data_IF_321053010332
#
_entry.id   IF_321053010332
#
_cell.length_a   1.000
_cell.length_b   1.000
_cell.length_c   1.000
_cell.angle_alpha   90.00
_cell.angle_beta   90.00
_cell.angle_gamma   90.00
#
_symmetry.space_group_name_H-M   'P 1'
#
loop_
_entity.id
_entity.type
_entity.pdbx_description
1 polymer ?
#
# COMPACT_ATOMS: atom_id res chain seq x y z
N UNK A 1 40.91 4.77 12.26
CA UNK A 1 39.92 5.70 12.45
C UNK A 1 38.46 5.23 11.95
N UNK A 2 37.57 5.09 13.19
CA UNK A 2 36.29 4.61 12.54
C UNK A 2 35.22 5.64 13.00
N UNK A 3 34.79 6.35 12.09
CA UNK A 3 33.94 7.11 11.96
C UNK A 3 32.18 6.59 11.76
N UNK A 4 31.91 6.39 12.79
CA UNK A 4 30.45 5.90 13.18
C UNK A 4 29.05 6.98 12.68
N UNK A 5 28.93 6.96 11.27
CA UNK A 5 27.72 7.76 11.23
C UNK A 5 26.37 7.99 12.41
N UNK A 6 26.18 8.74 12.82
CA UNK A 6 25.02 8.78 14.00
C UNK A 6 23.48 9.08 12.70
N UNK A 7 23.20 8.09 13.55
CA UNK A 7 21.20 8.09 12.49
C UNK A 7 20.84 9.26 13.75
N UNK A 8 20.89 10.84 12.68
CA UNK A 8 19.95 11.97 13.03
C UNK A 8 18.77 11.84 13.70
N UNK A 9 18.35 10.85 14.99
CA UNK A 9 17.31 11.22 15.52
C UNK A 9 16.14 12.54 15.76
N UNK A 10 17.39 13.45 15.15
CA UNK A 10 16.35 14.47 15.00
C UNK A 10 15.72 15.09 13.94
N UNK A 11 15.72 14.46 12.72
CA UNK A 11 15.43 14.25 11.67
C UNK A 11 14.05 13.54 11.63
N UNK A 12 13.89 12.94 12.28
CA UNK A 12 12.73 12.07 12.48
C UNK A 12 11.64 12.92 13.60
N UNK A 13 12.04 14.17 14.28
CA UNK A 13 11.20 14.75 15.33
C UNK A 13 10.88 15.82 14.62
N UNK A 14 11.31 16.37 13.57
CA UNK A 14 11.07 17.60 12.69
C UNK A 14 9.57 17.58 12.16
N UNK A 15 9.44 16.34 11.64
CA UNK A 15 8.17 15.72 10.50
C UNK A 15 7.13 15.97 10.92
N UNK A 16 7.06 17.26 11.82
CA UNK A 16 5.16 17.24 12.92
C UNK A 16 4.20 18.05 11.73
N UNK A 17 5.17 19.03 10.87
CA UNK A 17 4.15 19.94 10.44
C UNK A 17 4.17 19.72 9.16
N UNK A 18 4.47 18.67 8.00
CA UNK A 18 4.19 18.53 6.56
C UNK A 18 2.53 17.96 6.34
N UNK A 19 1.42 19.12 6.58
CA UNK A 19 0.39 18.37 6.50
C UNK A 19 -0.38 19.36 5.06
N UNK A 20 -1.16 18.38 4.45
CA UNK A 20 -1.39 17.80 3.26
C UNK A 20 -0.97 16.92 2.06
N UNK A 21 -1.91 16.39 1.72
CA UNK A 21 -1.09 15.49 0.10
C UNK A 21 0.03 15.86 -0.83
N UNK A 22 0.07 17.19 -0.94
CA UNK A 22 1.54 17.25 -1.52
C UNK A 22 2.61 17.26 -0.42
N UNK A 23 2.72 17.17 0.78
CA UNK A 23 3.79 17.32 2.21
C UNK A 23 4.46 15.60 1.79
N UNK A 24 3.10 14.58 1.44
CA UNK A 24 3.62 13.32 1.69
C UNK A 24 4.19 12.81 0.53
N UNK A 25 3.74 13.36 -0.73
CA UNK A 25 4.07 13.22 -2.01
C UNK A 25 5.58 13.66 -1.63
N UNK A 26 6.09 14.63 -1.27
CA UNK A 26 7.58 15.19 -1.48
C UNK A 26 7.90 14.26 -0.43
N UNK A 27 7.46 13.79 0.74
CA UNK A 27 8.03 12.53 1.65
C UNK A 27 8.42 11.61 1.05
N UNK A 28 7.00 10.75 0.13
CA UNK A 28 7.83 9.48 -0.10
C UNK A 28 8.51 9.71 -1.65
N UNK A 29 8.64 10.38 -2.21
CA UNK A 29 10.01 11.12 -3.13
C UNK A 29 10.98 11.51 -2.94
N UNK A 30 11.06 12.57 -1.51
CA UNK A 30 12.20 12.06 -0.83
C UNK A 30 13.42 10.98 -0.38
N UNK A 31 12.54 9.84 0.25
CA UNK A 31 12.56 8.89 0.83
C UNK A 31 12.83 7.74 -0.69
N UNK A 32 12.14 7.93 -2.30
CA UNK A 32 12.91 7.30 -3.24
C UNK A 32 13.75 7.88 -3.64
N UNK A 33 14.08 9.34 -3.93
CA UNK A 33 15.46 9.44 -4.32
C UNK A 33 16.48 9.33 -3.64
N UNK A 34 16.17 9.28 -2.58
CA UNK A 34 17.68 8.81 -0.96
C UNK A 34 17.40 8.07 -0.08
N UNK A 35 17.04 6.61 -0.86
CA UNK A 35 16.49 5.52 0.08
C UNK A 35 17.66 5.42 1.25
N UNK A 36 19.21 5.39 0.72
CA UNK A 36 20.65 5.61 1.84
C UNK A 36 20.34 6.83 3.19
N UNK A 37 19.73 7.52 2.50
CA UNK A 37 20.23 9.01 3.40
C UNK A 37 19.16 9.09 4.97
N UNK A 38 17.93 8.34 4.64
CA UNK A 38 16.44 9.12 5.53
C UNK A 38 16.25 7.08 6.36
N UNK A 39 16.88 6.09 5.62
CA UNK A 39 16.68 4.85 6.52
C UNK A 39 15.25 4.24 6.51
N UNK A 40 14.42 4.71 5.39
CA UNK A 40 13.20 4.70 5.56
C UNK A 40 12.46 4.18 4.00
N UNK A 41 13.19 3.46 3.31
CA UNK A 41 12.05 2.93 1.82
C UNK A 41 13.14 1.81 1.64
N UNK A 42 13.62 0.40 2.49
CA UNK A 42 13.82 -0.73 1.83
C UNK A 42 12.63 -1.21 1.14
N UNK A 43 12.57 -1.41 0.24
CA UNK A 43 11.53 -2.19 -0.32
C UNK A 43 11.02 -3.33 0.74
N UNK A 44 9.75 -3.45 0.72
CA UNK A 44 8.75 -4.41 1.76
C UNK A 44 9.69 -5.67 1.88
N UNK A 45 10.41 -6.06 2.86
CA UNK A 45 10.98 -7.36 2.44
C UNK A 45 10.42 -8.51 2.09
N UNK A 46 10.95 -9.44 1.43
CA UNK A 46 10.66 -10.58 0.89
C UNK A 46 9.31 -11.40 2.23
N UNK A 47 9.85 -11.61 3.12
CA UNK A 47 8.65 -12.05 4.42
C UNK A 47 7.62 -11.00 4.33
N UNK A 48 7.67 -9.72 4.32
CA UNK A 48 6.76 -8.81 4.06
C UNK A 48 5.58 -8.85 3.22
N UNK A 49 6.32 -8.98 1.68
CA UNK A 49 5.73 -9.27 0.42
C UNK A 49 5.34 -10.46 0.28
N UNK A 50 5.80 -11.39 1.04
CA UNK A 50 4.98 -12.99 0.93
C UNK A 50 3.62 -13.04 1.32
N UNK A 51 3.89 -12.80 3.07
CA UNK A 51 2.78 -12.57 3.90
C UNK A 51 1.45 -11.57 3.14
N UNK A 52 1.80 -10.70 3.00
CA UNK A 52 0.71 -10.00 2.26
C UNK A 52 0.24 -10.67 0.86
N UNK A 53 0.82 -11.10 -0.20
CA UNK A 53 0.27 -11.62 -1.19
C UNK A 53 0.10 -13.30 -0.60
N UNK A 54 -0.07 -13.85 0.78
CA UNK A 54 -0.18 -14.86 1.04
C UNK A 54 -2.03 -14.85 1.27
N UNK A 55 -2.39 -13.54 1.07
CA UNK A 55 -3.30 -13.06 1.73
C UNK A 55 -4.45 -12.69 0.82
N UNK A 56 -4.20 -13.16 -0.60
CA UNK A 56 -4.90 -13.32 -2.04
C UNK A 56 -5.54 -14.86 -1.99
N UNK A 57 -6.77 -14.82 -1.32
CA UNK A 57 -7.63 -16.38 -1.15
C UNK A 57 -8.24 -16.61 -3.00
N UNK A 58 -8.52 -15.75 -3.55
CA UNK A 58 -9.22 -16.46 -4.95
C UNK A 58 -8.42 -15.78 -6.06
N UNK A 59 -7.90 -16.38 -6.82
CA UNK A 59 -6.78 -16.01 -7.87
C UNK A 59 -6.94 -15.98 -9.02
N UNK A 60 -8.57 -16.21 -9.15
CA UNK A 60 -9.11 -16.59 -10.40
C UNK A 60 -9.61 -14.51 -10.15
N UNK A 61 -10.47 -14.12 -9.08
CA UNK A 61 -10.64 -12.68 -8.86
C UNK A 61 -9.51 -11.46 -9.30
N UNK A 62 -10.10 -10.39 -10.00
CA UNK A 62 -9.19 -8.59 -9.84
C UNK A 62 -8.86 -8.92 -8.30
N UNK A 63 -7.62 -8.13 -8.36
CA UNK A 63 -6.38 -8.13 -7.48
C UNK A 63 -6.14 -6.55 -7.70
N UNK A 64 -6.39 -5.64 -7.28
CA UNK A 64 -6.07 -3.98 -6.97
C UNK A 64 -4.45 -3.83 -6.09
N UNK A 65 -3.32 -3.37 -6.91
CA UNK A 65 -2.61 -3.16 -6.09
C UNK A 65 -2.54 -1.30 -6.21
N UNK A 66 -2.41 -0.91 -4.80
CA UNK A 66 -2.24 0.69 -4.81
C UNK A 66 -1.28 0.88 -3.65
N UNK A 67 -0.47 2.21 -4.72
CA UNK A 67 1.35 2.61 -3.99
C UNK A 67 2.25 1.17 -4.36
N UNK A 68 2.11 0.79 -5.29
CA UNK A 68 3.12 -0.25 -5.63
C UNK A 68 4.70 -0.09 -5.47
N UNK A 69 4.74 0.96 -5.52
CA UNK A 69 6.37 1.69 -5.56
C UNK A 69 7.23 0.60 -6.55
N UNK A 70 8.35 0.04 -5.85
CA UNK A 70 9.13 -0.34 -6.73
C UNK A 70 8.19 -1.78 -7.39
N UNK A 71 7.50 -2.25 -6.73
CA UNK A 71 6.88 -3.53 -7.17
C UNK A 71 7.19 -4.55 -6.19
N UNK A 72 7.63 -4.37 -5.25
CA UNK A 72 7.92 -5.43 -4.48
C UNK A 72 7.03 -6.69 -3.99
N UNK A 73 5.40 -6.10 -3.41
CA UNK A 73 4.15 -6.81 -3.64
C UNK A 73 3.73 -7.49 -4.80
N UNK A 74 3.98 -6.35 -5.61
CA UNK A 74 3.52 -6.80 -7.40
C UNK A 74 4.33 -8.28 -7.49
N UNK A 75 5.44 -8.32 -7.30
CA UNK A 75 6.72 -9.16 -7.75
C UNK A 75 6.27 -10.58 -6.90
N UNK A 76 5.85 -10.45 -5.73
CA UNK A 76 5.21 -11.80 -4.66
C UNK A 76 3.74 -12.43 -4.97
N UNK A 77 3.33 -11.58 -4.92
CA UNK A 77 1.81 -11.83 -5.88
C UNK A 77 2.22 -12.73 -7.20
N UNK A 78 2.91 -12.49 -8.02
CA UNK A 78 3.13 -12.75 -9.56
C UNK A 78 4.03 -14.20 -9.26
N UNK A 79 4.90 -14.14 -7.82
CA UNK A 79 5.69 -15.51 -7.86
C UNK A 79 4.41 -16.20 -7.05
N UNK A 80 3.78 -15.84 -6.22
CA UNK A 80 2.32 -17.24 -5.93
C UNK A 80 1.65 -17.12 -6.53
N UNK A 81 1.93 -16.93 -7.85
CA UNK A 81 0.64 -17.46 -9.37
C UNK A 81 -0.48 -16.78 -9.31
N UNK A 82 -0.48 -15.71 -8.92
CA UNK A 82 -1.47 -14.38 -9.32
C UNK A 82 -1.71 -14.07 -10.92
N UNK A 83 -2.30 -14.90 -11.65
CA UNK A 83 -2.14 -14.87 -13.30
C UNK A 83 -2.26 -12.46 -13.43
N UNK A 84 -0.72 -12.42 -14.40
CA UNK A 84 -0.81 -11.17 -14.35
C UNK A 84 -1.97 -10.12 -14.99
N UNK A 85 -2.79 -11.03 -16.03
CA UNK A 85 -4.23 -9.85 -16.10
C UNK A 85 -4.92 -9.97 -14.90
N UNK A 86 -5.35 -10.82 -14.03
CA UNK A 86 -5.70 -10.43 -13.13
C UNK A 86 -5.03 -9.19 -11.65
N UNK A 87 -4.04 -9.06 -11.95
CA UNK A 87 -3.41 -7.80 -11.05
C UNK A 87 -3.68 -6.76 -11.99
N UNK A 88 -3.76 -5.44 -10.92
CA UNK A 88 -4.03 -3.72 -11.34
C UNK A 88 -3.21 -2.99 -10.67
N UNK A 89 -2.59 -2.42 -11.08
CA UNK A 89 -1.80 -1.69 -10.08
C UNK A 89 -2.24 -0.08 -10.11
N UNK A 90 -2.83 0.69 -9.31
CA UNK A 90 -2.52 2.35 -9.40
C UNK A 90 -1.62 2.91 -8.02
N UNK A 91 -0.11 3.90 -9.39
CA UNK A 91 0.88 4.15 -8.65
C UNK A 91 0.39 5.69 -9.46
N UNK A 92 0.93 6.69 -8.00
CA UNK A 92 0.93 8.27 -8.13
C UNK A 92 2.19 8.42 -8.96
N UNK A 93 3.05 7.83 -8.79
CA UNK A 93 4.88 8.55 -9.61
C UNK A 93 4.69 8.45 -10.74
N UNK A 94 4.30 9.03 -11.77
CA UNK A 94 4.76 8.73 -13.04
C UNK A 94 5.88 7.74 -13.32
N UNK A 95 7.13 7.98 -12.72
CA UNK A 95 8.69 7.35 -12.95
C UNK A 95 8.47 6.12 -12.33
N UNK A 96 7.62 5.90 -11.43
CA UNK A 96 7.34 4.41 -10.73
C UNK A 96 6.19 3.43 -11.63
N UNK A 97 5.12 4.39 -12.27
CA UNK A 97 5.01 4.23 -13.35
C UNK A 97 5.24 3.31 -14.48
N UNK A 98 6.45 3.95 -14.87
CA UNK A 98 7.44 3.71 -15.94
C UNK A 98 8.58 2.55 -16.07
N UNK A 99 8.73 2.76 -14.47
CA UNK A 99 9.25 1.59 -14.16
C UNK A 99 8.47 -0.19 -13.76
N UNK A 100 7.58 0.30 -13.30
CA UNK A 100 6.64 -1.31 -13.16
C UNK A 100 6.21 -1.64 -14.54
N UNK A 101 5.92 -0.67 -15.44
CA UNK A 101 5.86 -1.09 -16.91
C UNK A 101 6.90 -1.66 -17.49
N UNK A 102 8.26 -1.43 -16.99
CA UNK A 102 9.35 -2.41 -17.46
C UNK A 102 9.61 -3.81 -16.90
N UNK A 103 9.43 -3.27 -15.74
CA UNK A 103 9.64 -4.50 -14.78
C UNK A 103 8.55 -5.90 -15.36
N UNK A 104 7.41 -5.41 -15.57
CA UNK A 104 6.21 -6.26 -15.27
C UNK A 104 5.24 -6.05 -16.74
N UNK A 105 5.92 -6.22 -17.76
CA UNK A 105 5.06 -5.58 -18.94
C UNK A 105 3.56 -6.16 -19.05
N UNK A 106 3.39 -7.42 -18.48
CA UNK A 106 2.04 -8.47 -18.70
C UNK A 106 0.75 -7.32 -17.45
N UNK A 107 1.41 -7.25 -16.70
CA UNK A 107 0.24 -6.44 -15.95
C UNK A 107 -0.43 -4.80 -16.12
N UNK A 108 -1.43 -4.73 -15.65
CA UNK A 108 -1.73 -3.15 -16.33
C UNK A 108 -1.34 -2.51 -15.16
N UNK A 109 -1.13 -1.47 -15.36
CA UNK A 109 -0.45 -0.30 -14.41
C UNK A 109 -0.89 0.71 -14.60
N UNK A 110 -1.76 2.57 -13.77
CA UNK A 110 -2.59 3.48 -14.00
C UNK A 110 -1.74 4.25 -13.03
N UNK A 111 -1.04 5.30 -14.15
CA UNK A 111 -1.15 6.73 -12.99
C UNK A 111 -2.65 7.46 -12.56
N UNK A 112 -2.52 7.04 -11.33
CA UNK A 112 -3.27 7.84 -10.15
C UNK A 112 -3.99 7.97 -9.03
N UNK A 113 -4.09 8.37 -8.49
CA UNK A 113 -4.66 8.25 -7.37
C UNK A 113 -5.20 7.78 -6.50
N UNK A 114 -5.21 6.68 -4.84
CA UNK A 114 -6.21 6.00 -4.34
C UNK A 114 -7.22 6.23 -4.55
N UNK A 115 -7.25 7.47 -3.81
CA UNK A 115 -8.87 8.10 -3.51
C UNK A 115 -9.84 8.07 -4.56
N UNK A 116 -9.11 7.92 -6.17
CA UNK A 116 -9.65 7.44 -7.21
C UNK A 116 -10.05 6.10 -8.01
N UNK A 117 -9.85 5.09 -6.83
CA UNK A 117 -9.09 3.40 -7.52
C UNK A 117 -10.43 3.20 -8.05
N UNK A 118 -11.78 3.33 -7.65
CA UNK A 118 -12.92 3.25 -7.88
C UNK A 118 -13.29 3.74 -9.39
N UNK A 119 -13.23 4.71 -9.63
CA UNK A 119 -13.68 5.18 -10.96
C UNK A 119 -12.35 4.87 -12.16
N UNK A 120 -10.64 4.44 -11.56
CA UNK A 120 -9.95 4.10 -12.78
C UNK A 120 -10.13 2.34 -13.05
N UNK A 121 -10.55 1.99 -12.06
CA UNK A 121 -11.11 0.32 -12.41
C UNK A 121 -12.13 0.71 -13.18
N UNK A 122 -13.33 1.23 -13.03
CA UNK A 122 -14.57 1.01 -14.36
C UNK A 122 -14.18 1.78 -15.31
N UNK A 123 -12.96 2.81 -15.29
CA UNK A 123 -12.65 3.63 -17.04
C UNK A 123 -12.03 2.12 -17.63
N UNK A 124 -11.04 1.03 -16.87
CA UNK A 124 -10.58 -0.16 -17.21
C UNK A 124 -11.66 -1.63 -17.85
N UNK A 125 -13.06 -1.23 -17.50
CA UNK A 125 -13.65 -2.05 -17.44
C UNK A 125 -13.84 -3.45 -16.41
N UNK A 126 -13.42 -3.05 -15.03
CA UNK A 126 -13.20 -3.89 -13.67
C UNK A 126 -14.43 -3.01 -13.04
N UNK A 127 -15.13 -3.49 -12.52
CA UNK A 127 -16.12 -3.13 -11.14
C UNK A 127 -15.68 -2.96 -10.50
N UNK A 128 -15.26 -4.04 -10.19
CA UNK A 128 -15.03 -4.31 -8.72
C UNK A 128 -13.78 -5.14 -8.37
N UNK A 129 -13.10 -5.52 -7.53
CA UNK A 129 -12.27 -5.70 -7.04
C UNK A 129 -12.35 -7.28 -5.53
N UNK A 130 -11.56 -8.29 -5.39
CA UNK A 130 -11.92 -9.25 -4.25
C UNK A 130 -10.92 -8.80 -3.35
N UNK A 131 -9.92 -8.24 -3.90
CA UNK A 131 -8.66 -7.76 -2.92
C UNK A 131 -7.83 -6.46 -3.45
N UNK A 132 -7.93 -5.37 -2.36
CA UNK A 132 -7.21 -4.53 -2.18
C UNK A 132 -5.71 -4.75 -1.29
N UNK A 133 -4.75 -4.00 -2.11
CA UNK A 133 -3.56 -4.84 -1.21
C UNK A 133 -2.97 -2.72 -1.35
N UNK A 134 -2.95 -2.11 -0.01
CA UNK A 134 -2.45 -1.13 0.03
C UNK A 134 -1.25 -0.73 0.79
N UNK A 135 0.21 -0.07 -0.46
CA UNK A 135 1.49 0.75 0.68
C UNK A 135 1.52 1.64 1.21
N UNK A 136 0.24 2.59 1.49
CA UNK A 136 0.33 3.72 1.13
C UNK A 136 0.37 3.78 2.82
N UNK A 137 1.32 5.01 2.92
CA UNK A 137 1.63 5.33 4.73
C UNK A 137 0.20 6.29 4.97
N UNK A 138 -1.13 5.26 4.99
CA UNK A 138 -2.44 6.24 5.77
C UNK A 138 -1.95 6.63 6.97
N UNK A 139 -1.43 6.11 8.40
CA UNK A 139 -1.00 6.93 9.26
C UNK A 139 -0.21 8.28 9.34
N UNK A 140 0.02 8.72 8.55
CA UNK A 140 0.98 9.52 8.26
C UNK A 140 -0.25 10.84 7.48
N UNK A 141 -1.51 10.56 7.07
CA UNK A 141 -2.43 10.89 6.77
C UNK A 141 -3.40 12.08 7.53
N UNK A 142 -3.72 13.27 7.66
CA UNK A 142 -4.70 13.80 8.12
C UNK A 142 -5.64 12.56 8.71
N UNK A 143 -6.69 13.43 9.54
CA UNK A 143 -8.13 12.67 9.67
C UNK A 143 -8.80 12.23 8.33
N UNK A 144 -8.91 13.14 7.80
CA UNK A 144 -10.10 13.44 7.01
C UNK A 144 -9.64 13.30 5.61
N UNK A 145 -8.25 13.29 5.09
CA UNK A 145 -7.56 12.71 3.88
C UNK A 145 -7.78 11.21 4.11
N UNK A 146 -7.15 10.82 5.18
CA UNK A 146 -7.34 9.27 5.93
C UNK A 146 -8.50 8.51 5.20
N UNK A 147 -9.78 9.41 5.65
CA UNK A 147 -11.09 8.77 5.75
C UNK A 147 -11.64 8.87 4.07
N UNK A 148 -11.30 9.56 3.09
CA UNK A 148 -11.27 10.11 2.45
C UNK A 148 -10.67 9.11 1.38
N UNK A 149 -9.29 8.82 1.57
CA UNK A 149 -8.48 7.62 0.61
C UNK A 149 -8.72 6.16 1.14
N UNK A 150 -9.35 5.84 2.21
CA UNK A 150 -9.56 4.56 2.63
C UNK A 150 -10.94 4.82 1.93
N UNK A 151 -11.83 5.31 2.15
CA UNK A 151 -13.43 5.45 1.41
C UNK A 151 -13.19 5.26 -0.24
N UNK A 152 -12.36 5.99 -0.76
CA UNK A 152 -12.13 5.59 -2.08
C UNK A 152 -11.48 4.22 -2.61
N UNK A 153 -10.67 3.76 -1.66
CA UNK A 153 -10.35 2.48 -2.09
C UNK A 153 -11.75 1.65 -2.00
N UNK A 154 -12.02 1.40 -0.45
CA UNK A 154 -13.33 0.93 -0.70
C UNK A 154 -14.71 0.53 -1.10
N UNK A 155 -14.69 1.97 -2.17
CA UNK A 155 -15.73 1.76 -3.64
C UNK A 155 -14.88 1.19 -4.59
N UNK A 156 -13.84 0.38 -4.32
CA UNK A 156 -13.14 -0.18 -5.53
C UNK A 156 -13.24 -2.32 -5.23
N UNK A 157 -13.80 -2.18 -3.86
CA UNK A 157 -13.71 -3.62 -3.40
C UNK A 157 -14.98 -4.05 -3.63
N UNK A 158 -15.12 -5.06 -3.70
CA UNK A 158 -16.47 -6.23 -3.96
C UNK A 158 -17.26 -5.88 -3.04
N UNK A 159 -18.54 -6.65 -2.51
CA UNK A 159 -18.82 -6.33 -0.91
C UNK A 159 -18.44 -7.23 -0.01
N UNK A 160 -18.19 -8.36 -0.14
CA UNK A 160 -17.32 -9.54 0.67
C UNK A 160 -16.06 -9.15 0.31
N UNK A 161 -15.62 -8.22 -0.70
CA UNK A 161 -13.83 -8.07 -0.75
C UNK A 161 -13.33 -7.32 0.28
N UNK A 162 -12.09 -7.77 0.49
CA UNK A 162 -11.35 -7.47 1.85
C UNK A 162 -9.76 -6.19 1.06
N UNK A 163 -9.36 -5.39 2.18
CA UNK A 163 -8.27 -4.43 2.11
C UNK A 163 -7.14 -4.88 2.99
N UNK A 164 -6.02 -5.12 2.36
CA UNK A 164 -5.31 -5.58 3.17
C UNK A 164 -3.85 -4.67 3.06
N UNK A 165 -3.45 -4.35 4.19
CA UNK A 165 -2.80 -2.81 4.84
C UNK A 165 -1.51 -3.27 5.87
N UNK A 166 -0.28 -2.88 5.35
CA UNK A 166 0.67 -3.35 6.46
C UNK A 166 0.76 -1.15 7.18
N UNK A 167 1.54 -1.74 8.24
CA UNK A 167 1.78 -0.48 9.18
C UNK A 167 3.32 -0.45 9.92
N UNK A 168 4.25 -0.05 10.63
CA UNK A 168 5.50 -0.02 11.45
C UNK A 168 4.55 0.12 12.76
N UNK A 169 3.61 0.34 13.10
CA UNK A 169 3.18 0.38 14.33
C UNK A 169 2.27 -0.93 14.72
N UNK A 170 2.14 -1.08 15.96
CA UNK A 170 0.99 -2.22 16.76
C UNK A 170 -0.16 -1.51 16.32
N UNK A 171 -1.12 -0.51 16.65
CA UNK A 171 -1.76 0.20 16.59
C UNK A 171 -2.57 0.05 14.90
N UNK A 172 -3.91 -0.28 14.49
CA UNK A 172 -4.79 -0.06 13.56
C UNK A 172 -4.34 1.44 12.67
N UNK A 173 -4.15 0.76 11.44
CA UNK A 173 -3.89 2.40 10.76
C UNK A 173 -4.84 3.50 10.40
N UNK A 174 -6.17 3.18 10.49
CA UNK A 174 -6.99 3.88 10.48
C UNK A 174 -8.63 3.81 11.70
N UNK A 175 -9.44 4.58 12.04
CA UNK A 175 -10.39 4.21 12.62
C UNK A 175 -12.12 3.39 11.80
N UNK A 176 -11.90 2.30 12.68
CA UNK A 176 -12.32 0.90 11.58
C UNK A 176 -14.38 1.45 11.85
N UNK A 177 -14.63 1.73 12.80
CA UNK A 177 -15.86 2.31 13.51
C UNK A 177 -16.27 3.48 12.45
N UNK A 178 -15.48 4.34 12.03
CA UNK A 178 -16.17 5.61 11.22
C UNK A 178 -16.38 5.15 9.87
N UNK A 179 -15.95 4.35 8.95
CA UNK A 179 -15.93 3.06 8.02
C UNK A 179 -16.80 2.10 7.97
N UNK A 180 -17.04 1.92 9.33
CA UNK A 180 -18.00 0.07 9.40
C UNK A 180 -17.09 -1.27 8.95
N UNK A 181 -16.20 -0.83 9.04
CA UNK A 181 -15.46 -2.00 8.99
C UNK A 181 -14.43 -3.00 9.82
N UNK A 182 -14.38 -4.28 10.01
CA UNK A 182 -13.91 -5.50 10.63
C UNK A 182 -12.84 -5.08 10.22
N UNK A 183 -11.59 -5.14 11.41
CA UNK A 183 -10.13 -5.04 11.80
C UNK A 183 -9.74 -6.84 11.93
N UNK A 184 -8.77 -7.54 10.77
CA UNK A 184 -8.01 -8.50 11.85
C UNK A 184 -6.62 -8.16 11.79
N UNK A 185 -5.73 -8.72 12.57
CA UNK A 185 -4.08 -8.55 12.61
C UNK A 185 -3.93 -10.14 11.92
N UNK A 186 -3.40 -9.64 10.82
CA UNK A 186 -2.79 -11.11 10.26
C UNK A 186 -1.66 -11.49 10.70
N UNK A 187 -0.96 -10.31 11.04
CA UNK A 187 0.60 -11.23 11.53
C UNK A 187 1.74 -9.99 11.68
N UNK A 188 2.65 -9.88 12.01
CA UNK A 188 3.60 -9.19 12.29
C UNK A 188 4.75 -10.05 11.35
N UNK A 189 6.16 -9.47 10.70
CA UNK A 189 7.02 -9.15 10.22
C UNK A 189 8.20 -8.57 10.76
N UNK A 190 9.10 -9.21 11.63
CA UNK A 190 10.21 -8.59 12.21
C UNK A 190 11.37 -8.57 11.81
N UNK A 191 12.04 -9.18 10.56
CA UNK A 191 12.66 -9.10 9.47
C UNK A 191 12.53 -8.34 8.83
N UNK A 192 11.69 -7.42 8.92
CA UNK A 192 11.01 -6.31 7.66
C UNK A 192 11.95 -4.93 8.97
N UNK A 193 12.92 -3.98 8.44
CA UNK A 193 13.34 -2.62 8.67
C UNK A 193 12.56 -1.48 8.58
N UNK A 194 11.99 -0.86 9.34
CA UNK A 194 11.34 -1.52 10.55
C UNK A 194 10.32 -2.70 10.64
N UNK A 195 10.31 -3.17 11.77
CA UNK A 195 9.08 -4.18 11.78
C UNK A 195 7.56 -3.96 11.42
N UNK A 196 6.74 -4.38 10.57
CA UNK A 196 5.89 -4.22 10.08
C UNK A 196 4.35 -5.08 10.48
N UNK A 197 3.21 -5.10 10.61
CA UNK A 197 2.34 -5.34 11.21
C UNK A 197 1.04 -5.53 9.90
N UNK A 198 0.90 -6.78 9.23
CA UNK A 198 -0.27 -6.84 8.40
C UNK A 198 -1.66 -6.72 8.97
N UNK A 199 -2.60 -6.33 7.58
CA UNK A 199 -3.83 -5.94 8.58
C UNK A 199 -4.76 -6.47 7.26
N UNK A 200 -6.28 -6.93 7.85
CA UNK A 200 -7.07 -7.11 7.11
C UNK A 200 -8.13 -6.32 7.83
N UNK A 201 -9.28 -6.09 6.57
CA UNK A 201 -10.23 -4.93 6.66
C UNK A 201 -11.22 -5.97 5.58
N UNK A 202 -12.33 -6.48 6.54
CA UNK A 202 -13.40 -6.51 5.79
C UNK A 202 -15.01 -5.78 6.54
N UNK A 203 -15.84 -5.64 4.86
CA UNK A 203 -17.06 -5.16 5.87
C UNK A 203 -17.79 -6.33 6.72
N UNK A 204 -18.49 -5.81 7.77
CA UNK A 204 -19.71 -6.71 8.40
C UNK A 204 -20.36 -7.43 7.35
N UNK A 205 -20.52 -8.27 7.83
CA UNK A 205 -21.55 -9.45 6.54
C UNK A 205 -22.77 -9.41 7.06
N UNK A 206 -23.00 -8.82 5.95
CA UNK A 206 -24.49 -8.36 5.78
C UNK A 206 -25.80 -8.96 6.89
N UNK A 207 -26.74 -9.51 7.46
CA UNK A 207 -27.30 -10.52 8.39
C UNK A 207 -28.47 -10.36 7.71
#
# INVERSE_FOLDING_TARGET
MHGKAAVNWLALYSMRFITGARGIFLFIRSLLKSPLAVGALVPSSPQLSRLIASQVGCRNSHVLEVGAGTGSITDALLSLGLPANRLFVIERDPSLVAHLHKRFPNIRVRCGDAEHAGAILCEEGISQVQTLISSLPIRNLNGDDRIAIVGGMMKALAADGQLIQFTYTANCPFPTERLGLHAERVGRVWMNIPPAVVWKFTRPATV
#
